data_IF_871055645916
#
_entry.id   IF_871055645916
#
_cell.length_a   1.000
_cell.length_b   1.000
_cell.length_c   1.000
_cell.angle_alpha   90.00
_cell.angle_beta   90.00
_cell.angle_gamma   90.00
#
_symmetry.space_group_name_H-M   'P 1'
#
loop_
_entity.id
_entity.type
_entity.pdbx_description
1 polymer ?
#
# COMPACT_ATOMS: atom_id res chain seq x y z
N UNK A 1 3.59 -24.29 -14.07
CA UNK A 1 3.98 -24.30 -12.87
C UNK A 1 3.88 -23.28 -12.26
N UNK A 2 2.60 -23.25 -11.45
CA UNK A 2 2.69 -21.63 -10.56
C UNK A 2 3.91 -21.42 -9.89
N UNK A 3 3.94 -19.80 -10.31
CA UNK A 3 5.68 -19.08 -9.23
C UNK A 3 5.51 -20.01 -7.93
N UNK A 4 6.38 -20.28 -7.04
CA UNK A 4 6.64 -20.86 -5.58
C UNK A 4 6.97 -19.27 -4.95
N UNK A 5 5.61 -19.03 -4.45
CA UNK A 5 6.23 -18.07 -3.38
C UNK A 5 6.95 -18.42 -2.04
N UNK A 6 8.17 -17.58 -1.88
CA UNK A 6 9.04 -17.03 -0.60
C UNK A 6 8.97 -16.02 0.18
N UNK A 7 9.33 -16.96 1.22
CA UNK A 7 9.23 -15.59 2.47
C UNK A 7 10.95 -15.57 2.56
N UNK A 8 11.47 -14.37 2.64
CA UNK A 8 12.99 -14.18 2.51
C UNK A 8 12.93 -13.07 3.40
N UNK A 9 14.35 -12.65 4.44
CA UNK A 9 15.06 -11.43 4.96
C UNK A 9 16.53 -10.87 4.45
N UNK A 10 16.20 -9.77 4.10
CA UNK A 10 17.42 -9.05 3.41
C UNK A 10 17.80 -7.84 4.24
N UNK A 11 19.16 -7.60 4.48
CA UNK A 11 19.62 -6.31 5.09
C UNK A 11 19.38 -5.37 4.21
N UNK A 12 18.79 -3.90 4.71
CA UNK A 12 18.85 -2.64 4.12
C UNK A 12 19.25 -1.33 4.91
N UNK A 13 20.15 -1.01 4.81
CA UNK A 13 20.76 -0.16 6.04
C UNK A 13 21.02 -1.12 7.21
N UNK A 14 20.92 -0.47 8.35
CA UNK A 14 20.78 -1.07 9.55
C UNK A 14 19.41 -1.90 9.94
N UNK A 15 18.79 -2.17 9.00
CA UNK A 15 17.19 -2.77 8.94
C UNK A 15 17.29 -3.92 8.42
N UNK A 16 16.69 -5.41 9.19
CA UNK A 16 16.13 -6.33 8.94
C UNK A 16 14.97 -6.76 8.34
N UNK A 17 14.99 -7.03 7.18
CA UNK A 17 13.33 -6.37 6.27
C UNK A 17 13.26 -8.29 6.05
N UNK A 18 11.81 -8.07 6.24
CA UNK A 18 11.35 -9.16 5.00
C UNK A 18 10.63 -8.99 4.45
N UNK A 19 10.66 -10.09 3.40
CA UNK A 19 9.76 -9.58 1.95
C UNK A 19 9.69 -11.16 1.63
N UNK A 20 8.49 -10.97 0.82
CA UNK A 20 7.37 -12.14 -0.30
C UNK A 20 8.34 -11.77 -1.18
N UNK A 21 8.64 -13.04 -2.44
CA UNK A 21 9.34 -12.77 -3.92
C UNK A 21 8.85 -14.04 -4.36
N UNK A 22 8.86 -14.35 -5.53
CA UNK A 22 8.46 -15.48 -6.75
C UNK A 22 8.56 -14.88 -7.94
N UNK A 23 8.18 -16.09 -8.83
CA UNK A 23 8.11 -15.80 -10.06
C UNK A 23 9.38 -15.69 -10.62
N UNK A 24 9.48 -15.02 -12.26
CA UNK A 24 10.38 -14.62 -13.06
C UNK A 24 10.08 -13.62 -14.25
N UNK A 25 11.06 -13.27 -14.86
CA UNK A 25 10.54 -12.26 -15.46
C UNK A 25 11.16 -10.50 -14.95
N UNK A 26 10.29 -9.93 -15.58
CA UNK A 26 11.25 -8.43 -15.54
C UNK A 26 10.52 -8.02 -13.34
N UNK A 27 10.83 -7.31 -12.97
CA UNK A 27 10.67 -6.95 -11.86
C UNK A 27 9.66 -6.17 -11.77
N UNK A 28 8.80 -6.47 -10.36
CA UNK A 28 7.64 -5.89 -9.88
C UNK A 28 7.98 -6.00 -8.52
N UNK A 29 8.29 -4.44 -8.35
CA UNK A 29 7.89 -4.11 -6.61
C UNK A 29 6.87 -3.80 -6.15
N UNK A 30 6.05 -4.13 -4.96
CA UNK A 30 4.57 -3.91 -4.42
C UNK A 30 4.82 -3.47 -2.99
N UNK A 31 4.36 -2.38 -3.04
CA UNK A 31 4.21 -1.55 -1.52
C UNK A 31 3.00 -1.37 -1.38
N UNK A 32 3.34 -2.28 -0.30
CA UNK A 32 1.69 -2.29 0.76
C UNK A 32 0.74 -1.15 1.47
N UNK A 33 0.20 -1.21 1.87
CA UNK A 33 -0.51 0.23 2.60
C UNK A 33 -0.72 -0.31 4.40
N UNK A 34 -0.92 1.09 4.96
CA UNK A 34 -0.58 0.89 6.61
C UNK A 34 -1.81 0.16 7.17
N UNK A 35 -2.65 -0.79 6.58
CA UNK A 35 -3.55 -1.55 7.20
C UNK A 35 -3.21 -3.24 7.82
N UNK A 36 -2.25 -3.01 6.88
CA UNK A 36 -1.74 -4.83 6.76
C UNK A 36 0.01 -4.42 7.02
N UNK A 37 0.98 -5.90 6.24
CA UNK A 37 1.77 -6.28 5.32
C UNK A 37 2.15 -6.92 4.12
N UNK A 38 3.10 -7.68 3.76
CA UNK A 38 3.18 -7.61 2.49
C UNK A 38 2.21 -8.61 2.26
N UNK A 39 2.02 -9.83 3.47
CA UNK A 39 0.71 -11.18 3.41
C UNK A 39 -0.04 -10.94 2.83
N UNK A 40 -0.76 -9.68 2.66
CA UNK A 40 -1.90 -9.22 2.58
C UNK A 40 -2.25 -9.18 0.82
N UNK A 41 -0.97 -9.55 0.50
CA UNK A 41 -0.79 -9.27 -1.11
C UNK A 41 -0.49 -10.62 -2.30
N UNK A 42 -0.12 -11.61 -1.14
CA UNK A 42 0.07 -13.63 -1.66
C UNK A 42 -0.84 -13.94 -2.85
N UNK A 43 -2.22 -13.35 -2.55
CA UNK A 43 -3.22 -14.17 -3.48
C UNK A 43 -2.87 -13.81 -4.72
N UNK A 44 -2.98 -12.24 -4.91
CA UNK A 44 -2.54 -11.43 -5.95
C UNK A 44 -1.34 -11.89 -6.39
N UNK A 45 -0.39 -11.96 -5.59
CA UNK A 45 1.34 -12.46 -6.22
C UNK A 45 0.93 -14.00 -6.45
N UNK A 46 0.23 -14.79 -6.16
CA UNK A 46 0.64 -16.11 -7.18
C UNK A 46 -0.11 -16.07 -8.66
N UNK A 47 -1.14 -15.15 -9.09
CA UNK A 47 -1.41 -14.85 -10.09
C UNK A 47 -0.61 -14.61 -10.84
N UNK A 48 0.33 -13.38 -10.35
CA UNK A 48 1.27 -12.56 -10.98
C UNK A 48 2.70 -13.06 -11.35
N UNK A 49 3.29 -13.70 -10.27
CA UNK A 49 3.94 -14.86 -10.27
C UNK A 49 4.37 -15.71 -11.88
N UNK A 50 3.39 -15.98 -12.54
CA UNK A 50 3.25 -16.24 -13.60
C UNK A 50 4.08 -15.80 -14.65
N UNK A 51 4.29 -14.48 -14.64
CA UNK A 51 4.64 -13.53 -15.42
C UNK A 51 5.47 -12.41 -15.21
N UNK A 52 5.83 -11.81 -13.71
CA UNK A 52 6.62 -11.09 -13.01
C UNK A 52 7.52 -11.76 -11.88
N UNK A 53 8.40 -11.47 -11.63
CA UNK A 53 9.35 -11.57 -10.70
C UNK A 53 9.25 -10.07 -9.83
N UNK A 54 8.51 -10.97 -8.79
CA UNK A 54 7.78 -9.91 -7.72
C UNK A 54 8.53 -9.84 -6.41
N UNK A 55 8.28 -9.02 -5.80
CA UNK A 55 8.75 -8.37 -4.42
C UNK A 55 8.06 -7.58 -3.84
N UNK A 56 7.75 -8.22 -2.36
CA UNK A 56 6.64 -7.41 -1.55
C UNK A 56 7.47 -7.12 -0.18
N UNK A 57 7.72 -6.24 -0.26
CA UNK A 57 8.25 -6.36 1.31
C UNK A 57 7.68 -5.66 2.53
N UNK A 58 7.57 -5.80 3.31
CA UNK A 58 6.92 -5.41 4.75
C UNK A 58 7.85 -4.27 4.47
N UNK A 59 7.01 -3.09 4.86
CA UNK A 59 7.28 -1.57 5.08
C UNK A 59 7.91 -1.77 6.70
N UNK A 60 9.10 -0.98 7.13
CA UNK A 60 9.40 -1.13 8.35
C UNK A 60 8.78 -1.17 9.47
N UNK A 61 8.52 -1.61 10.12
CA UNK A 61 7.36 -1.66 11.58
C UNK A 61 6.75 -2.51 11.28
N UNK A 62 6.25 -2.85 10.07
CA UNK A 62 5.31 -4.20 9.90
C UNK A 62 5.63 -5.17 9.34
N UNK A 63 4.14 -6.09 9.44
CA UNK A 63 4.74 -7.57 9.64
C UNK A 63 5.69 -7.89 10.01
N UNK A 64 6.59 -8.89 9.54
CA UNK A 64 7.99 -8.76 10.39
C UNK A 64 9.29 -8.07 10.04
N UNK A 65 9.15 -7.02 9.29
CA UNK A 65 10.44 -6.36 9.16
C UNK A 65 10.69 -5.44 10.57
N UNK A 66 11.67 -5.25 10.71
CA UNK A 66 12.63 -4.27 11.81
C UNK A 66 11.96 -2.61 11.67
N UNK A 67 11.60 -1.99 12.99
CA UNK A 67 10.97 -0.83 12.43
C UNK A 67 12.12 0.19 12.05
N UNK A 68 11.77 1.36 11.32
CA UNK A 68 12.89 2.36 11.71
C UNK A 68 12.88 3.16 12.87
N UNK A 69 14.20 3.82 13.77
CA UNK A 69 13.79 4.84 14.51
C UNK A 69 12.88 6.33 14.05
N UNK A 70 12.60 6.72 15.15
CA UNK A 70 11.81 7.74 14.73
C UNK A 70 10.54 8.13 14.33
N UNK A 71 9.69 9.75 14.40
CA UNK A 71 8.22 9.91 13.16
C UNK A 71 8.86 9.80 11.87
N UNK A 72 8.21 8.57 11.03
CA UNK A 72 8.44 8.25 9.64
C UNK A 72 7.51 8.60 9.12
N UNK A 73 7.34 9.29 8.03
CA UNK A 73 6.56 9.60 7.05
C UNK A 73 6.63 9.44 5.70
N UNK A 74 6.25 9.90 4.64
CA UNK A 74 6.45 9.38 3.19
C UNK A 74 7.48 9.47 2.42
N UNK A 75 8.52 10.72 2.70
CA UNK A 75 9.43 10.96 2.55
C UNK A 75 10.98 9.48 2.90
N UNK A 76 10.62 9.40 4.39
CA UNK A 76 11.38 8.34 4.82
C UNK A 76 11.52 6.84 4.20
N UNK A 77 10.45 6.50 3.94
CA UNK A 77 9.45 5.40 3.08
C UNK A 77 10.00 5.64 1.70
N UNK A 78 10.25 6.31 1.20
CA UNK A 78 10.94 6.29 -0.16
C UNK A 78 12.22 6.38 -0.36
N UNK A 79 13.06 6.57 0.62
CA UNK A 79 14.32 6.50 1.10
C UNK A 79 14.51 4.91 1.25
N UNK A 80 13.82 4.31 2.14
CA UNK A 80 13.86 2.68 2.03
C UNK A 80 13.44 2.17 1.16
N UNK A 81 12.48 2.53 0.35
CA UNK A 81 11.98 1.29 -1.18
C UNK A 81 13.37 1.75 -1.92
N UNK A 82 14.14 3.29 -1.72
CA UNK A 82 15.54 3.33 -2.80
C UNK A 82 16.29 2.04 -2.45
N UNK A 83 16.99 2.10 -0.98
CA UNK A 83 17.67 1.09 -0.51
C UNK A 83 17.66 -0.19 -0.58
N UNK A 84 16.26 -0.42 -0.35
CA UNK A 84 15.43 -1.86 -0.87
C UNK A 84 15.88 -2.26 -2.01
N UNK A 85 15.29 -1.48 -3.03
CA UNK A 85 15.36 -2.41 -4.35
C UNK A 85 17.02 -1.99 -5.27
N UNK A 86 18.08 -1.01 -4.07
CA UNK A 86 19.07 -1.31 -4.36
C UNK A 86 19.95 -2.55 -3.84
N UNK A 87 19.54 -2.51 -2.82
CA UNK A 87 20.13 -4.40 -2.29
C UNK A 87 19.80 -5.22 -2.86
N UNK A 88 18.33 -5.55 -3.69
CA UNK A 88 18.16 -6.43 -5.10
C UNK A 88 18.88 -6.25 -6.03
N UNK A 89 19.39 -5.12 -6.32
CA UNK A 89 20.42 -4.76 -7.75
C UNK A 89 19.05 -4.49 -8.27
N UNK A 90 18.39 -4.34 -8.12
CA UNK A 90 16.79 -3.66 -9.15
C UNK A 90 17.37 -1.91 -10.23
N UNK A 91 17.48 -2.26 -11.27
CA UNK A 91 18.00 -0.84 -11.74
C UNK A 91 16.69 -0.48 -12.27
N UNK A 92 16.01 -1.24 -13.05
CA UNK A 92 14.39 -0.56 -13.75
C UNK A 92 13.35 -1.72 -12.77
N UNK A 93 12.08 -1.16 -12.64
CA UNK A 93 10.71 -2.01 -12.22
C UNK A 93 9.55 -1.11 -12.77
N UNK A 94 8.84 -2.55 -12.57
CA UNK A 94 7.53 -1.92 -12.63
C UNK A 94 7.34 -1.72 -10.64
N UNK A 95 6.08 -0.28 -10.72
CA UNK A 95 5.84 -0.53 -9.24
C UNK A 95 4.14 -0.48 -9.44
N UNK A 96 3.86 -0.97 -8.25
CA UNK A 96 2.81 -1.05 -7.68
C UNK A 96 2.59 -0.20 -6.17
N UNK A 97 1.39 0.61 -5.56
CA UNK A 97 1.38 1.22 -4.81
C UNK A 97 -0.15 1.02 -4.04
N UNK A 98 -0.22 0.70 -3.30
CA UNK A 98 -1.75 0.51 -2.24
C UNK A 98 -2.05 1.55 -0.96
N UNK A 99 -2.85 2.49 -0.96
CA UNK A 99 -3.19 3.38 0.14
C UNK A 99 -1.85 4.33 0.64
N UNK A 100 -1.56 4.08 1.86
CA UNK A 100 -0.41 4.87 1.72
C UNK A 100 0.79 4.51 1.16
N UNK A 101 0.86 3.27 0.88
CA UNK A 101 2.02 2.43 -0.14
C UNK A 101 2.30 3.24 -1.00
N UNK A 102 0.64 3.53 -2.18
CA UNK A 102 0.33 4.21 -3.63
C UNK A 102 0.92 5.63 -2.82
N UNK A 103 0.75 6.68 -2.16
CA UNK A 103 1.60 7.74 -1.26
C UNK A 103 2.72 7.70 -1.60
N UNK A 104 4.08 6.61 -0.78
CA UNK A 104 5.03 6.07 -1.28
C UNK A 104 5.86 6.18 -2.75
N UNK A 105 5.27 5.09 -3.11
CA UNK A 105 5.23 4.97 -4.94
C UNK A 105 5.02 6.48 -5.52
N UNK A 106 3.81 7.05 -6.05
CA UNK A 106 4.03 8.00 -6.12
C UNK A 106 5.14 9.37 -6.32
N UNK A 107 5.45 9.17 -4.84
CA UNK A 107 6.95 10.11 -4.13
C UNK A 107 8.01 10.07 -5.23
N UNK A 108 8.20 8.21 -4.94
CA UNK A 108 9.22 7.70 -5.50
C UNK A 108 9.45 7.56 -7.23
N UNK A 109 8.50 7.79 -7.74
CA UNK A 109 8.23 7.56 -8.95
C UNK A 109 8.52 9.19 -9.65
N UNK A 110 7.97 9.98 -9.31
CA UNK A 110 8.46 11.36 -9.13
C UNK A 110 10.27 11.29 -8.91
N UNK A 111 10.43 11.06 -8.14
CA UNK A 111 12.19 11.75 -7.41
C UNK A 111 12.65 10.22 -8.58
N UNK A 112 12.55 9.45 -8.90
CA UNK A 112 13.38 8.52 -9.59
C UNK A 112 12.66 7.98 -10.86
N UNK A 113 12.44 8.97 -11.83
CA UNK A 113 11.14 8.47 -12.77
C UNK A 113 12.30 7.16 -13.54
N UNK A 114 13.38 7.27 -13.88
CA UNK A 114 14.14 6.73 -14.67
C UNK A 114 14.15 5.36 -14.30
N UNK A 115 13.94 5.02 -13.22
CA UNK A 115 13.77 3.92 -12.84
C UNK A 115 12.15 2.92 -12.52
N UNK A 116 11.35 3.63 -13.11
CA UNK A 116 9.88 3.08 -13.00
C UNK A 116 9.85 2.74 -14.30
N UNK A 117 9.24 2.01 -14.55
CA UNK A 117 8.68 1.09 -15.94
C UNK A 117 7.55 1.29 -16.29
N UNK A 118 6.68 1.01 -15.58
CA UNK A 118 5.50 1.56 -14.83
C UNK A 118 4.78 2.02 -13.86
N UNK A 119 4.21 2.39 -13.74
CA UNK A 119 3.31 2.99 -11.84
C UNK A 119 1.81 2.39 -12.07
N UNK A 120 1.45 1.41 -11.11
CA UNK A 120 -0.16 0.95 -10.57
C UNK A 120 -0.34 1.95 -9.35
N UNK A 121 -0.91 2.74 -9.24
CA UNK A 121 -1.88 3.58 -7.66
C UNK A 121 -2.84 2.58 -8.19
N UNK A 122 -3.20 1.96 -6.40
CA UNK A 122 -4.25 1.08 -5.88
C UNK A 122 -4.71 2.34 -4.74
N UNK A 123 -5.77 2.74 -4.88
CA UNK A 123 -6.58 3.77 -3.45
C UNK A 123 -5.53 4.02 -2.80
N UNK A 124 -4.66 4.95 -3.78
CA UNK A 124 -3.43 5.72 -3.24
C UNK A 124 -3.93 7.10 -2.24
N UNK A 125 -3.02 7.21 -1.45
CA UNK A 125 -2.93 8.83 -0.25
C UNK A 125 -2.12 9.38 -1.78
N UNK A 126 -2.41 10.87 -1.26
CA UNK A 126 -1.54 11.84 -1.64
C UNK A 126 -1.97 12.56 -3.08
N UNK A 127 -3.17 11.86 -3.95
CA UNK A 127 -3.80 12.19 -4.87
C UNK A 127 -4.50 13.16 -4.55
N UNK A 128 -5.04 13.73 -3.06
CA UNK A 128 -5.69 14.65 -2.90
C UNK A 128 -5.93 14.81 -1.62
N UNK A 129 -6.95 16.04 -0.88
CA UNK A 129 -6.68 16.36 0.54
C UNK A 129 -7.83 15.01 1.45
N UNK A 130 -8.64 14.92 0.56
CA UNK A 130 -9.91 14.22 1.48
C UNK A 130 -9.60 12.45 2.12
N UNK A 131 -9.62 12.20 3.30
CA UNK A 131 -9.87 11.11 3.74
C UNK A 131 -10.70 10.53 4.76
N UNK A 132 -11.57 9.39 4.65
CA UNK A 132 -12.79 9.34 5.79
C UNK A 132 -12.56 9.57 6.96
N UNK A 133 -13.47 9.91 7.62
CA UNK A 133 -13.57 10.87 9.01
C UNK A 133 -12.94 9.56 9.81
N UNK A 134 -13.03 8.34 10.19
CA UNK A 134 -12.81 7.48 11.00
C UNK A 134 -11.13 7.55 10.67
N UNK A 135 -10.60 7.46 9.62
CA UNK A 135 -8.34 7.58 9.60
C UNK A 135 -8.68 8.97 9.92
N UNK A 136 -9.35 9.90 10.03
CA UNK A 136 -9.01 11.33 10.41
C UNK A 136 -8.80 10.76 12.10
N UNK A 137 -10.18 10.05 12.56
CA UNK A 137 -10.08 10.30 14.22
C UNK A 137 -8.72 9.20 14.60
N UNK A 138 -8.45 8.18 14.03
CA UNK A 138 -7.36 7.14 14.47
C UNK A 138 -6.23 7.84 14.54
N UNK A 139 -6.21 8.79 13.64
CA UNK A 139 -4.37 9.72 13.18
C UNK A 139 -4.10 10.65 14.15
N UNK A 140 -5.30 11.58 14.36
CA UNK A 140 -5.07 12.70 14.76
C UNK A 140 -4.36 13.36 16.11
N UNK A 141 -4.76 12.07 16.89
CA UNK A 141 -3.91 12.41 18.09
C UNK A 141 -3.88 11.72 19.29
N UNK A 142 -3.13 11.53 20.64
CA UNK A 142 -2.79 10.25 21.31
C UNK A 142 -4.14 9.91 21.78
N UNK A 143 -4.87 10.98 22.37
CA UNK A 143 -6.36 10.90 23.20
C UNK A 143 -6.98 9.99 21.82
N UNK A 144 -7.53 11.29 20.98
CA UNK A 144 -8.46 10.42 20.03
C UNK A 144 -8.07 8.69 19.55
N UNK A 145 -6.48 8.80 19.36
CA UNK A 145 -6.18 7.19 19.12
C UNK A 145 -6.67 6.01 20.13
N UNK A 146 -6.44 7.02 21.14
CA UNK A 146 -6.61 5.65 21.97
C UNK A 146 -8.15 5.11 22.44
N UNK A 147 -9.31 6.55 22.18
CA UNK A 147 -10.71 6.22 22.02
C UNK A 147 -10.70 5.08 20.60
N UNK A 148 -10.54 5.83 19.71
CA UNK A 148 -10.34 4.68 18.26
C UNK A 148 -9.95 3.39 18.62
N UNK A 149 -8.41 3.06 19.09
CA UNK A 149 -7.92 1.77 19.60
C UNK A 149 -9.25 1.35 20.41
N UNK A 150 -9.86 1.75 21.67
CA UNK A 150 -11.14 1.18 22.63
C UNK A 150 -12.36 0.95 21.71
N UNK A 151 -13.14 1.74 20.71
CA UNK A 151 -14.03 1.58 20.65
C UNK A 151 -13.56 0.64 19.47
N UNK A 152 -12.46 0.60 18.70
CA UNK A 152 -12.23 -0.59 17.22
C UNK A 152 -12.18 -2.47 18.64
N UNK A 153 -11.18 -1.71 19.44
CA UNK A 153 -10.98 -3.09 20.76
C UNK A 153 -12.45 -3.74 21.28
N UNK A 154 -13.28 -2.89 21.56
CA UNK A 154 -15.07 -2.75 21.87
C UNK A 154 -15.83 -3.40 21.11
N UNK A 155 -15.62 -2.95 19.53
CA UNK A 155 -16.48 -3.31 18.37
C UNK A 155 -15.95 -4.96 17.97
N UNK A 156 -14.54 -5.02 18.08
CA UNK A 156 -13.88 -6.39 18.06
C UNK A 156 -13.83 -8.05 19.14
N UNK A 157 -14.19 -6.97 20.92
CA UNK A 157 -14.55 -7.74 21.13
C UNK A 157 -16.35 -7.92 21.37
N UNK A 158 -17.29 -7.31 20.92
CA UNK A 158 -18.49 -7.56 20.26
C UNK A 158 -18.47 -8.27 19.33
N UNK A 159 -17.60 -8.32 18.28
CA UNK A 159 -17.90 -9.48 17.34
C UNK A 159 -17.27 -10.73 17.88
N UNK A 160 -16.52 -10.71 18.59
CA UNK A 160 -15.90 -11.96 19.76
C UNK A 160 -16.90 -12.44 20.51
N UNK A 161 -17.27 -11.96 20.98
CA UNK A 161 -18.69 -12.30 21.79
C UNK A 161 -19.30 -13.40 21.22
N UNK A 162 -19.91 -12.42 20.16
CA UNK A 162 -20.79 -12.70 19.07
C UNK A 162 -20.44 -13.81 18.30
N UNK A 163 -18.91 -13.96 18.05
CA UNK A 163 -18.46 -15.55 17.38
C UNK A 163 -18.03 -16.49 18.27
N UNK A 164 -17.92 -16.00 20.00
CA UNK A 164 -17.80 -17.61 20.79
C UNK A 164 -19.28 -18.23 20.66
N UNK A 165 -20.30 -17.96 20.09
CA UNK A 165 -21.12 -18.74 19.64
C UNK A 165 -21.34 -19.16 18.82
N UNK A 166 -20.45 -19.11 17.48
CA UNK A 166 -20.21 -19.48 16.50
C UNK A 166 -19.04 -20.14 15.41
N UNK A 167 -17.45 -19.92 15.90
CA UNK A 167 -16.68 -19.92 15.12
C UNK A 167 -15.40 -19.79 16.01
N UNK A 168 -14.09 -20.65 15.86
CA UNK A 168 -12.83 -20.56 17.26
C UNK A 168 -11.79 -19.26 16.61
N UNK A 169 -11.29 -18.75 17.95
CA UNK A 169 -10.88 -17.87 17.99
C UNK A 169 -9.10 -17.30 17.15
N UNK A 170 -8.92 -16.84 16.46
CA UNK A 170 -7.97 -15.76 15.71
C UNK A 170 -6.98 -14.05 17.40
N UNK A 171 -6.20 -14.86 17.81
CA UNK A 171 -5.99 -14.06 18.37
C UNK A 171 -5.26 -12.61 17.71
N UNK A 172 -5.87 -11.41 18.28
CA UNK A 172 -5.41 -9.63 18.21
C UNK A 172 -4.53 -9.23 18.52
N UNK A 173 -3.54 -9.25 17.89
CA UNK A 173 -2.28 -8.24 18.18
C UNK A 173 -2.27 -6.82 17.97
N UNK A 174 -1.43 -6.15 19.32
CA UNK A 174 -1.69 -4.60 19.58
C UNK A 174 -1.52 -4.23 18.11
N UNK A 175 -1.54 -3.09 17.82
CA UNK A 175 -1.11 -2.27 16.24
C UNK A 175 0.52 -1.81 16.83
N UNK A 176 1.28 -2.29 15.61
CA UNK A 176 2.70 -1.83 15.82
C UNK A 176 2.74 -0.17 15.82
N UNK A 177 4.01 0.40 16.92
CA UNK A 177 4.20 1.77 17.05
C UNK A 177 4.40 2.07 15.79
N UNK A 178 5.20 1.55 14.89
CA UNK A 178 5.36 2.34 13.36
C UNK A 178 3.79 2.33 12.40
N UNK A 179 2.85 1.78 12.82
CA UNK A 179 1.60 1.64 11.79
C UNK A 179 1.00 3.26 12.87
N UNK A 180 1.23 3.39 14.23
CA UNK A 180 0.50 4.80 15.03
C UNK A 180 1.48 5.41 14.10
N UNK A 181 2.51 6.17 14.18
CA UNK A 181 3.48 7.05 13.66
C UNK A 181 3.53 7.14 12.04
N UNK A 182 3.23 6.64 11.73
CA UNK A 182 3.07 6.38 9.74
C UNK A 182 1.74 7.14 9.69
N UNK A 183 0.50 6.77 11.00
CA UNK A 183 -0.83 7.10 10.77
C UNK A 183 -0.73 8.92 11.20
N UNK A 184 0.42 9.33 11.79
CA UNK A 184 0.33 10.75 12.23
C UNK A 184 0.91 11.45 11.11
N UNK A 185 1.93 11.05 10.43
CA UNK A 185 2.91 11.59 9.07
C UNK A 185 2.30 11.65 8.22
N UNK A 186 1.20 10.81 8.21
CA UNK A 186 1.21 10.65 6.63
C UNK A 186 -0.96 11.42 6.78
N UNK A 187 -1.97 11.78 7.97
CA UNK A 187 -3.17 12.31 7.99
C UNK A 187 -2.78 13.43 9.43
N UNK A 188 -3.80 14.12 8.80
CA UNK A 188 -4.09 15.10 10.52
C UNK A 188 -5.82 14.82 10.43
N UNK A 189 -6.18 15.40 11.24
CA UNK A 189 -7.88 15.46 11.73
C UNK A 189 -8.48 16.20 10.33
N UNK A 190 -8.22 16.56 10.06
CA UNK A 190 -8.76 17.58 8.51
C UNK A 190 -8.32 16.84 7.44
N UNK A 191 -7.50 16.42 6.96
CA UNK A 191 -6.72 16.28 5.73
C UNK A 191 -5.56 15.05 5.78
N UNK A 192 -5.13 14.99 4.45
CA UNK A 192 -3.93 13.97 4.25
C UNK A 192 -2.83 15.00 4.71
N UNK A 193 -1.63 14.90 5.02
CA UNK A 193 -0.29 15.84 5.14
C UNK A 193 0.37 15.85 4.02
N UNK A 194 0.10 15.40 3.03
CA UNK A 194 0.82 15.09 1.61
C UNK A 194 0.38 15.12 0.76
N UNK A 195 0.14 15.85 -0.20
CA UNK A 195 -1.01 16.08 -1.42
C UNK A 195 -0.09 16.63 -2.48
N UNK A 196 0.26 15.49 -3.26
CA UNK A 196 1.38 15.10 -4.72
C UNK A 196 0.00 15.94 -5.85
N UNK A 197 -0.62 16.48 -6.19
CA UNK A 197 -1.26 17.08 -7.71
C UNK A 197 -0.90 17.69 -8.10
N UNK A 198 -0.13 18.70 -7.70
CA UNK A 198 0.86 19.82 -8.48
C UNK A 198 1.76 19.09 -9.08
N UNK A 199 2.08 17.95 -8.87
CA UNK A 199 3.23 17.31 -9.67
C UNK A 199 2.78 16.23 -10.63
N UNK A 200 1.70 16.08 -10.91
CA UNK A 200 1.34 14.68 -11.49
C UNK A 200 1.34 14.82 -13.02
N UNK A 201 1.47 15.74 -13.23
CA UNK A 201 1.71 16.27 -14.84
C UNK A 201 3.45 15.95 -14.90
N UNK A 202 4.02 15.79 -13.67
CA UNK A 202 5.38 15.33 -13.95
C UNK A 202 5.97 13.93 -14.25
N UNK A 203 5.06 12.96 -14.31
CA UNK A 203 4.98 11.49 -14.18
C UNK A 203 5.43 11.48 -15.26
N UNK A 204 6.64 10.72 -15.80
CA UNK A 204 7.11 10.13 -17.16
C UNK A 204 6.53 8.90 -17.63
N UNK A 205 5.99 8.03 -17.00
CA UNK A 205 6.00 6.71 -17.12
C UNK A 205 4.44 6.49 -16.95
N UNK A 206 4.14 5.43 -18.30
CA UNK A 206 2.79 4.79 -17.88
C UNK A 206 1.95 4.60 -16.82
N UNK A 207 0.99 5.20 -16.29
CA UNK A 207 0.41 5.24 -14.79
C UNK A 207 -1.12 4.53 -15.04
N UNK A 208 -1.15 3.58 -14.25
CA UNK A 208 -2.97 2.95 -13.74
C UNK A 208 -2.96 3.46 -12.47
N UNK A 209 -4.03 4.01 -12.41
CA UNK A 209 -5.31 4.30 -11.37
C UNK A 209 -6.29 2.89 -11.39
N UNK A 210 -5.95 1.91 -9.89
CA UNK A 210 -7.23 1.43 -9.72
C UNK A 210 -7.84 1.89 -8.78
N UNK A 211 -9.41 1.67 -8.41
CA UNK A 211 -10.41 1.86 -7.49
C UNK A 211 -11.50 1.04 -7.29
N UNK A 212 -12.00 0.78 -5.91
CA UNK A 212 -13.17 0.52 -5.56
C UNK A 212 -14.02 2.11 -5.96
N UNK A 213 -15.34 1.59 -6.12
CA UNK A 213 -16.29 2.73 -6.17
C UNK A 213 -16.82 3.42 -5.51
N UNK A 214 -17.23 1.92 -4.31
CA UNK A 214 -17.29 2.57 -2.59
C UNK A 214 -16.21 2.52 -1.67
N UNK A 215 -14.91 3.07 -1.79
CA UNK A 215 -13.96 2.57 -1.38
C UNK A 215 -14.08 4.01 -0.51
N UNK A 216 -14.42 3.68 1.07
CA UNK A 216 -14.85 4.17 2.79
C UNK A 216 -13.15 4.53 3.51
N UNK A 217 -12.03 4.67 2.16
CA UNK A 217 -10.78 5.26 3.04
C UNK A 217 -10.38 6.14 2.14
N UNK A 218 -10.56 6.16 0.94
CA UNK A 218 -9.86 7.21 0.13
C UNK A 218 -11.38 7.56 -1.11
N UNK A 219 -11.88 8.85 -0.87
CA UNK A 219 -12.56 9.25 -1.96
C UNK A 219 -12.39 8.60 -3.62
N UNK A 220 -12.86 7.87 -4.45
CA UNK A 220 -12.56 7.91 -6.20
C UNK A 220 -12.66 8.98 -6.64
N UNK A 221 -13.12 9.94 -6.26
CA UNK A 221 -13.28 11.02 -6.66
C UNK A 221 -11.62 11.53 -7.08
N UNK A 222 -10.56 11.25 -6.20
CA UNK A 222 -9.58 11.60 -6.36
C UNK A 222 -8.40 11.03 -7.28
N UNK A 223 -8.74 9.87 -8.09
CA UNK A 223 -8.68 9.07 -8.74
C UNK A 223 -9.35 9.84 -10.54
N UNK A 224 -10.69 10.51 -10.56
CA UNK A 224 -10.65 10.62 -11.42
C UNK A 224 -10.49 12.46 -11.63
N UNK A 225 -10.21 12.94 -10.81
CA UNK A 225 -9.27 14.71 -10.17
C UNK A 225 -7.83 14.12 -11.07
N UNK A 226 -7.04 12.98 -10.26
CA UNK A 226 -5.92 12.44 -10.60
C UNK A 226 -5.47 11.88 -12.34
N UNK A 227 -6.10 11.34 -12.84
CA UNK A 227 -6.47 10.52 -14.23
C UNK A 227 -6.94 11.64 -15.28
N UNK A 228 -6.69 13.12 -15.10
CA UNK A 228 -7.19 14.20 -16.12
C UNK A 228 -6.02 14.93 -15.99
N UNK A 229 -5.04 14.60 -14.88
CA UNK A 229 -3.71 15.45 -14.67
C UNK A 229 -2.32 14.60 -15.23
N UNK A 230 -2.78 13.52 -14.95
CA UNK A 230 -1.42 12.67 -15.59
C UNK A 230 -1.45 12.47 -16.73
N UNK A 231 -0.17 12.66 -17.71
CA UNK A 231 0.17 12.84 -19.14
C UNK A 231 -0.56 11.30 -19.43
N UNK A 232 0.28 9.93 -19.16
CA UNK A 232 -0.22 8.25 -19.92
C UNK A 232 -1.06 7.95 -18.56
N UNK A 233 -1.83 8.00 -18.51
CA UNK A 233 -3.09 7.55 -17.63
C UNK A 233 -3.82 7.08 -17.56
N UNK A 234 -4.27 5.45 -17.65
CA UNK A 234 -5.36 4.77 -17.76
C UNK A 234 -6.21 4.36 -16.19
N UNK A 235 -7.58 4.38 -16.14
CA UNK A 235 -8.54 4.75 -14.82
C UNK A 235 -9.25 3.61 -14.78
N UNK A 236 -8.97 2.57 -13.75
CA UNK A 236 -9.95 1.25 -13.53
C UNK A 236 -10.75 1.63 -12.33
N UNK A 237 -12.07 1.66 -12.57
CA UNK A 237 -13.35 1.98 -11.37
C UNK A 237 -13.34 0.34 -11.23
N UNK A 238 -13.71 -0.63 -9.81
CA UNK A 238 -14.52 -1.56 -9.84
C UNK A 238 -15.87 -1.21 -8.52
N UNK A 239 -16.51 -1.34 -9.61
CA UNK A 239 -18.10 -1.74 -8.67
C UNK A 239 -18.45 -2.58 -7.68
N UNK A 240 -18.81 -1.93 -6.87
CA UNK A 240 -19.17 -3.33 -5.57
C UNK A 240 -17.69 -3.28 -4.74
N UNK A 241 -16.53 -2.69 -5.34
CA UNK A 241 -15.38 -2.70 -4.51
C UNK A 241 -15.29 -1.43 -2.95
N UNK A 242 -14.59 -2.03 -2.27
CA UNK A 242 -14.02 -0.77 -1.53
C UNK A 242 -12.57 -0.83 -1.50
N UNK A 243 -11.66 -0.44 -0.63
CA UNK A 243 -10.91 0.05 -0.32
C UNK A 243 -9.46 -1.16 -0.84
N UNK A 244 -9.86 -2.06 -0.72
CA UNK A 244 -8.85 -3.33 -1.07
C UNK A 244 -9.17 -4.32 -2.16
N UNK A 245 -9.46 -3.46 -3.89
CA UNK A 245 -10.06 -4.47 -4.65
C UNK A 245 -8.75 -5.49 -4.81
N UNK A 246 -7.65 -5.15 -4.70
CA UNK A 246 -6.49 -6.89 -5.20
C UNK A 246 -6.54 -7.73 -4.14
N UNK A 247 -7.81 -7.42 -3.10
CA UNK A 247 -8.14 -9.10 -2.24
C UNK A 247 -9.61 -9.10 -2.51
N UNK A 248 -10.65 -8.18 -3.18
CA UNK A 248 -12.04 -8.32 -3.27
C UNK A 248 -12.01 -9.06 -4.51
N UNK A 249 -11.25 -8.78 -5.52
CA UNK A 249 -11.55 -9.22 -7.29
C UNK A 249 -9.57 -9.47 -7.64
N UNK A 250 -9.19 -10.20 -6.61
CA UNK A 250 -8.41 -11.04 -7.34
C UNK A 250 -7.92 -11.49 -8.78
N UNK A 251 -8.42 -11.99 -9.11
CA UNK A 251 -8.60 -12.53 -10.58
C UNK A 251 -8.44 -11.28 -11.93
N UNK A 252 -9.78 -10.66 -11.49
CA UNK A 252 -10.19 -9.50 -12.32
C UNK A 252 -8.91 -8.29 -11.91
N UNK A 253 -8.26 -8.27 -10.86
CA UNK A 253 -7.03 -6.89 -10.10
C UNK A 253 -5.97 -8.22 -11.11
N UNK A 254 -5.78 -8.91 -11.14
CA UNK A 254 -4.47 -9.61 -11.86
C UNK A 254 -4.39 -9.58 -13.42
N UNK A 255 -5.68 -9.73 -13.82
CA UNK A 255 -5.48 -9.32 -15.13
C UNK A 255 -5.15 -8.27 -15.87
N UNK A 256 -6.02 -7.13 -15.12
CA UNK A 256 -5.89 -5.85 -15.40
C UNK A 256 -4.32 -5.79 -15.32
N UNK A 257 -3.86 -6.23 -14.15
CA UNK A 257 -2.18 -5.85 -14.64
C UNK A 257 -1.64 -6.27 -14.81
N UNK A 258 -1.43 -7.46 -15.19
CA UNK A 258 -0.94 -8.34 -16.49
C UNK A 258 -1.20 -7.58 -17.77
N UNK A 259 -2.13 -7.06 -17.62
CA UNK A 259 -2.22 -6.53 -19.33
C UNK A 259 -1.80 -5.15 -19.12
N UNK A 260 -1.99 -4.64 -18.54
CA UNK A 260 -1.26 -3.01 -18.37
C UNK A 260 0.47 -2.80 -18.18
N UNK A 261 0.74 -4.36 -17.56
CA UNK A 261 2.68 -4.04 -17.95
C UNK A 261 2.67 -4.74 -18.56
N UNK A 262 2.58 -5.88 -19.60
CA UNK A 262 2.84 -5.68 -20.38
C UNK A 262 3.16 -4.64 -21.54
#
# INVERSE_FOLDING_TARGET
>A
MVGKIHSKQIRVGELDIHYFTGGQGEPLVVIHGGGGGAEGWLQSMTELCEHYKIYVPDLPGFGHSQQMDGDCGIPEFVGFVEDFTHSLGLKRFHLVGHSVGGGIALRYALKFPHKILKLVLVSSMCLGKGIALWVRFLSSSVFFRSLGVAAVAILKAVKWLLNLVYAPLKFVSPLPQAKLNLGKTVTTFKEQTTVLVNQLSELMMPTLLVWGANDGVVPVSQAYAAARLIPDCQLQVFEGCGHSVYKQKVKEFSHLLTRFLR
#
